data_IF_360327541515
#
_entry.id   IF_360327541515
#
_cell.length_a   1.000
_cell.length_b   1.000
_cell.length_c   1.000
_cell.angle_alpha   90.00
_cell.angle_beta   90.00
_cell.angle_gamma   90.00
#
_symmetry.space_group_name_H-M   'P 1'
#
loop_
_entity.id
_entity.type
_entity.pdbx_description
1 polymer ?
#
# COMPACT_ATOMS: atom_id res chain seq x y z
N UNK A 1 26.81 28.39 12.46
CA UNK A 1 26.23 27.31 12.12
C UNK A 1 24.80 27.64 11.57
N UNK A 2 24.22 28.37 10.24
CA UNK A 2 23.02 28.38 9.92
C UNK A 2 22.52 27.39 9.22
N UNK A 3 21.80 26.47 9.85
CA UNK A 3 21.26 25.31 8.68
C UNK A 3 20.36 25.60 8.19
N UNK A 4 20.52 25.35 6.58
CA UNK A 4 19.18 25.42 5.58
C UNK A 4 17.78 25.36 6.10
N UNK A 5 16.66 26.13 6.03
CA UNK A 5 15.76 25.13 6.53
C UNK A 5 15.29 24.30 5.80
N UNK A 6 13.97 23.54 6.24
CA UNK A 6 13.61 22.18 5.62
C UNK A 6 13.00 22.90 4.33
N UNK A 7 13.35 21.95 3.32
CA UNK A 7 12.09 22.66 2.46
C UNK A 7 10.62 20.85 2.44
N UNK A 8 9.63 21.25 2.24
CA UNK A 8 8.65 20.39 2.44
C UNK A 8 7.57 20.12 0.57
N UNK A 9 7.53 18.73 0.36
CA UNK A 9 6.87 18.73 -0.74
C UNK A 9 5.84 17.65 -0.71
N UNK A 10 4.91 17.25 -1.44
CA UNK A 10 3.98 16.30 -1.38
C UNK A 10 3.78 15.64 -2.78
N UNK A 11 3.43 14.17 -2.74
CA UNK A 11 3.12 13.38 -3.65
C UNK A 11 2.55 12.11 -3.43
N UNK A 12 1.85 11.43 -4.47
CA UNK A 12 1.74 10.24 -4.25
C UNK A 12 2.55 9.10 -4.14
N UNK A 13 2.47 8.01 -2.74
CA UNK A 13 2.90 7.20 -2.34
C UNK A 13 3.87 6.37 -3.17
N UNK A 14 3.15 5.85 -4.43
CA UNK A 14 4.16 5.90 -5.85
C UNK A 14 5.30 6.10 -5.92
N UNK A 15 4.89 7.86 -6.28
CA UNK A 15 5.87 8.65 -6.92
C UNK A 15 7.27 8.72 -5.31
N UNK A 16 6.68 8.89 -4.55
CA UNK A 16 7.70 8.54 -3.23
C UNK A 16 8.65 7.49 -2.73
N UNK A 17 7.71 6.46 -3.39
CA UNK A 17 8.26 5.57 -3.41
C UNK A 17 9.69 5.55 -4.71
N UNK A 18 9.44 5.55 -5.70
CA UNK A 18 10.32 5.74 -6.72
C UNK A 18 11.21 6.86 -6.37
N UNK A 19 11.13 8.22 -5.90
CA UNK A 19 11.60 9.30 -6.09
C UNK A 19 12.81 8.61 -4.66
N UNK A 20 12.76 7.82 -3.91
CA UNK A 20 13.26 7.34 -2.70
C UNK A 20 14.12 5.84 -3.37
N UNK A 21 13.96 5.20 -4.56
CA UNK A 21 15.17 4.96 -5.23
C UNK A 21 16.34 5.60 -5.64
N UNK A 22 15.67 6.88 -6.39
CA UNK A 22 16.00 7.96 -7.05
C UNK A 22 17.10 8.84 -5.98
N UNK A 23 17.04 8.44 -4.52
CA UNK A 23 17.41 9.41 -3.98
C UNK A 23 17.37 10.90 -3.37
N UNK A 24 16.20 10.77 -4.29
CA UNK A 24 15.70 12.26 -4.47
C UNK A 24 15.42 13.71 -3.28
N UNK A 25 15.42 12.65 -1.82
CA UNK A 25 15.01 13.23 -0.55
C UNK A 25 15.81 12.83 0.12
N UNK A 26 16.06 13.81 1.48
CA UNK A 26 17.09 13.44 2.56
C UNK A 26 15.95 12.45 3.34
N UNK A 27 14.62 12.78 4.27
CA UNK A 27 13.60 12.64 4.24
C UNK A 27 12.52 12.10 3.54
N UNK A 28 12.09 10.92 3.23
CA UNK A 28 10.76 10.45 2.43
C UNK A 28 9.87 9.34 3.05
N UNK A 29 8.72 9.61 2.94
CA UNK A 29 7.73 8.61 3.04
C UNK A 29 7.71 7.94 2.27
N UNK A 30 7.43 6.18 2.37
CA UNK A 30 7.34 5.32 1.35
C UNK A 30 6.33 3.96 1.99
N UNK A 31 5.78 3.41 1.01
CA UNK A 31 5.27 2.04 1.55
C UNK A 31 6.81 1.24 2.36
N UNK A 32 6.34 0.61 3.36
CA UNK A 32 6.79 -0.68 3.78
C UNK A 32 7.79 -1.80 2.79
N UNK A 33 6.95 -2.39 2.12
CA UNK A 33 7.28 -3.26 1.04
C UNK A 33 8.14 -2.60 -0.08
N UNK A 34 8.72 -1.38 -0.24
CA UNK A 34 9.90 -1.07 -0.84
C UNK A 34 11.01 -0.97 -0.13
N UNK A 35 11.36 -1.04 1.33
CA UNK A 35 12.11 -0.48 2.52
C UNK A 35 13.17 -1.77 2.57
N UNK A 36 13.16 -3.13 1.98
CA UNK A 36 13.98 -4.36 1.42
C UNK A 36 15.30 -3.52 0.26
N UNK A 37 14.56 -3.11 -0.89
CA UNK A 37 14.96 -2.37 -1.88
C UNK A 37 16.12 -1.06 -1.11
N UNK A 38 16.01 -0.31 -0.17
CA UNK A 38 16.40 1.03 0.48
C UNK A 38 17.24 0.77 1.53
N UNK A 39 17.32 -0.52 2.03
CA UNK A 39 17.95 -0.53 3.35
C UNK A 39 19.33 -0.45 3.39
N UNK A 40 19.51 -0.46 2.73
CA UNK A 40 21.52 -0.08 2.27
C UNK A 40 21.66 1.78 2.67
N UNK A 41 20.45 2.17 2.07
CA UNK A 41 21.01 3.68 1.89
C UNK A 41 20.07 4.58 2.85
N UNK A 42 19.01 4.12 3.34
CA UNK A 42 18.15 4.64 4.28
C UNK A 42 17.75 3.96 5.60
N UNK A 43 17.74 4.57 6.73
CA UNK A 43 17.05 4.45 8.22
C UNK A 43 15.58 4.47 8.17
N UNK A 44 14.70 3.35 9.00
CA UNK A 44 13.64 4.08 9.27
C UNK A 44 13.83 4.42 10.24
N UNK A 45 13.21 5.74 10.76
CA UNK A 45 13.05 6.79 11.69
C UNK A 45 11.70 5.96 13.01
N UNK A 46 12.07 6.46 13.99
CA UNK A 46 12.08 5.96 14.85
C UNK A 46 10.45 6.41 15.26
N UNK A 47 9.35 7.58 14.67
CA UNK A 47 8.34 8.04 14.30
C UNK A 47 8.14 8.30 13.16
N UNK A 48 6.70 8.25 13.28
CA UNK A 48 6.25 8.76 11.68
C UNK A 48 5.20 7.61 11.17
N UNK A 49 5.54 6.22 11.43
CA UNK A 49 5.63 5.02 10.32
C UNK A 49 3.98 5.27 10.69
N UNK A 50 3.67 4.64 9.55
CA UNK A 50 2.05 4.21 9.67
C UNK A 50 1.73 2.28 9.88
N UNK A 51 1.26 2.32 11.37
CA UNK A 51 1.44 0.74 11.74
C UNK A 51 0.00 0.18 11.91
N UNK A 52 -0.74 -0.35 11.38
CA UNK A 52 -1.78 -1.30 10.91
C UNK A 52 -1.87 -2.46 12.39
N UNK A 53 -2.62 -1.75 12.91
CA UNK A 53 -3.40 -2.67 14.56
C UNK A 53 -4.75 -3.37 13.69
N UNK A 54 -5.72 -2.61 13.71
CA UNK A 54 -6.77 -2.67 13.42
C UNK A 54 -7.39 -2.11 12.13
N UNK A 55 -6.98 -1.66 11.26
CA UNK A 55 -6.74 -1.11 9.86
C UNK A 55 -5.80 -1.07 9.09
N UNK A 56 -5.64 -1.21 7.71
CA UNK A 56 -4.58 -1.21 6.55
C UNK A 56 -5.37 -1.73 5.63
N UNK A 57 -4.91 -2.00 4.80
CA UNK A 57 -5.45 -2.04 2.94
C UNK A 57 -6.27 -3.57 3.08
N UNK A 58 -7.38 -3.38 2.45
CA UNK A 58 -8.01 -4.78 1.94
C UNK A 58 -9.05 -4.60 0.71
N UNK A 59 -8.68 -6.02 0.58
CA UNK A 59 -9.42 -6.47 -0.89
C UNK A 59 -10.62 -6.56 -0.92
N UNK A 60 -11.07 -5.83 -1.82
CA UNK A 60 -12.73 -5.94 -1.90
C UNK A 60 -13.36 -6.42 -3.24
N UNK A 61 -14.42 -6.74 -3.75
CA UNK A 61 -15.01 -7.44 -4.80
C UNK A 61 -16.43 -6.85 -4.61
N UNK A 62 -16.89 -6.73 -5.95
CA UNK A 62 -18.64 -6.97 -6.09
C UNK A 62 -19.02 -8.25 -5.50
N UNK A 63 -18.38 -9.36 -6.67
CA UNK A 63 -18.95 -11.05 -6.50
C UNK A 63 -18.14 -12.10 -5.79
N UNK A 64 -17.18 -12.08 -5.69
CA UNK A 64 -16.06 -13.16 -4.84
C UNK A 64 -15.76 -12.52 -3.59
N UNK A 65 -15.54 -13.90 -2.53
CA UNK A 65 -15.64 -14.03 -1.32
C UNK A 65 -14.00 -14.79 -0.48
N UNK A 66 -13.40 -15.11 -1.75
CA UNK A 66 -12.27 -16.09 -0.72
C UNK A 66 -11.06 -15.13 -2.30
N UNK A 67 -9.74 -15.29 -1.60
CA UNK A 67 -8.45 -15.01 -2.04
C UNK A 67 -8.55 -16.08 -3.52
N UNK A 68 -8.29 -16.74 -3.05
CA UNK A 68 -8.13 -18.41 -3.61
C UNK A 68 -8.82 -18.39 -5.31
N UNK A 69 -10.38 -17.54 -5.73
CA UNK A 69 -10.95 -16.89 -6.81
C UNK A 69 -10.30 -16.50 -7.31
N UNK A 70 -9.13 -15.66 -7.48
CA UNK A 70 -8.68 -14.33 -8.63
C UNK A 70 -7.61 -15.19 -9.12
N UNK A 71 -7.30 -15.95 -9.26
CA UNK A 71 -6.68 -16.24 -10.43
C UNK A 71 -7.23 -16.49 -11.69
N UNK A 72 -6.47 -15.70 -12.23
CA UNK A 72 -6.49 -15.10 -13.79
C UNK A 72 -7.38 -14.15 -13.97
N UNK A 73 -7.87 -13.17 -12.40
CA UNK A 73 -8.78 -12.13 -12.49
C UNK A 73 -8.31 -10.63 -12.46
N UNK A 74 -8.81 -9.62 -12.40
CA UNK A 74 -8.43 -8.15 -12.88
C UNK A 74 -8.25 -7.70 -12.05
N UNK A 75 -7.47 -7.46 -10.41
CA UNK A 75 -7.25 -7.04 -9.45
C UNK A 75 -6.32 -5.66 -9.35
N UNK A 76 -7.43 -4.42 -9.45
CA UNK A 76 -6.88 -3.19 -9.17
C UNK A 76 -6.24 -2.40 -8.02
N UNK A 77 -4.74 -1.84 -8.38
CA UNK A 77 -4.43 -1.90 -7.26
C UNK A 77 -3.63 -0.46 -7.36
N UNK A 78 -3.11 0.64 -6.47
CA UNK A 78 -3.00 1.71 -6.60
C UNK A 78 -1.71 2.06 -7.20
N UNK A 79 -0.94 1.05 -6.76
CA UNK A 79 0.54 0.29 -7.67
C UNK A 79 1.47 -0.93 -7.26
N UNK A 80 1.69 -1.59 -7.37
CA UNK A 80 2.28 -3.18 -7.32
C UNK A 80 3.41 -2.95 -6.31
N UNK A 81 4.15 -2.00 -6.50
CA UNK A 81 4.89 -1.68 -4.99
C UNK A 81 4.46 -0.82 -3.55
N UNK A 82 3.45 -0.64 -4.11
CA UNK A 82 2.72 0.02 -2.13
C UNK A 82 2.47 -1.56 -1.57
N UNK A 83 2.65 -1.02 -0.46
CA UNK A 83 2.29 -2.19 0.67
C UNK A 83 0.87 -3.12 0.31
N UNK A 84 -0.15 -2.41 0.17
CA UNK A 84 -1.44 -2.94 -0.19
C UNK A 84 -1.41 -3.84 -1.88
N UNK A 85 -0.11 -3.34 -2.33
CA UNK A 85 0.02 -3.88 -3.86
C UNK A 85 0.57 -5.24 -3.81
N UNK A 86 1.46 -5.05 -2.78
CA UNK A 86 2.48 -6.41 -2.58
C UNK A 86 1.75 -7.40 -1.50
N UNK A 87 0.93 -6.91 -0.45
CA UNK A 87 -0.02 -7.69 -0.08
C UNK A 87 -0.83 -8.45 -0.92
N UNK A 88 -1.61 -7.92 -1.73
CA UNK A 88 -2.24 -8.36 -3.04
C UNK A 88 -1.40 -9.20 -4.06
N UNK A 89 -0.35 -9.25 -4.29
CA UNK A 89 0.54 -9.82 -4.99
C UNK A 89 0.55 -11.27 -4.01
N UNK A 90 1.08 -11.22 -2.69
CA UNK A 90 1.38 -12.04 -2.34
C UNK A 90 -0.21 -13.26 -1.84
N UNK A 91 -1.32 -12.58 -1.48
CA UNK A 91 -2.54 -13.99 -1.52
C UNK A 91 -3.51 -13.64 -2.33
N UNK A 92 -2.73 -13.07 -3.89
CA UNK A 92 -3.76 -13.39 -4.97
C UNK A 92 -2.14 -13.84 -6.06
N UNK A 93 -1.46 -14.28 -5.80
CA UNK A 93 -0.28 -14.66 -6.75
C UNK A 93 -0.62 -14.85 -8.40
N UNK A 94 -1.78 -15.16 -7.96
CA UNK A 94 -2.34 -15.42 -9.97
C UNK A 94 -3.46 -14.64 -10.40
N UNK A 95 -3.18 -13.60 -9.60
CA UNK A 95 -3.99 -12.49 -10.41
C UNK A 95 -3.42 -11.48 -11.38
N UNK A 96 -4.15 -10.47 -11.82
CA UNK A 96 -3.62 -9.94 -13.27
C UNK A 96 -4.16 -8.53 -12.41
N UNK A 97 -3.03 -7.93 -12.08
CA UNK A 97 -2.81 -6.54 -11.60
C UNK A 97 -2.61 -5.74 -12.01
N UNK A 98 -3.87 -4.83 -12.35
CA UNK A 98 -4.16 -3.34 -12.79
C UNK A 98 -4.22 -1.84 -12.33
N UNK A 99 -3.03 -1.37 -12.60
CA UNK A 99 -2.35 -0.33 -11.70
C UNK A 99 -3.34 0.81 -12.36
N UNK A 100 -4.15 1.72 -10.87
CA UNK A 100 -4.82 2.61 -11.36
C UNK A 100 -4.89 3.93 -10.06
N UNK A 101 -5.49 4.69 -10.30
CA UNK A 101 -5.35 5.95 -8.56
C UNK A 101 -6.52 5.36 -8.11
N UNK A 102 -5.85 5.32 -6.47
CA UNK A 102 -6.90 4.95 -5.53
C UNK A 102 -8.47 4.72 -5.43
N UNK A 103 -8.87 6.38 -5.73
CA UNK A 103 -9.86 6.76 -5.86
C UNK A 103 -10.99 6.11 -6.95
N UNK A 104 -10.03 5.27 -8.17
CA UNK A 104 -10.82 4.85 -9.12
C UNK A 104 -10.87 3.81 -8.81
N UNK A 105 -10.46 3.18 -8.17
CA UNK A 105 -10.83 1.49 -7.96
C UNK A 105 -12.37 0.81 -7.63
N UNK A 106 -12.83 1.44 -6.39
CA UNK A 106 -14.10 1.23 -6.22
C UNK A 106 -14.80 1.22 -7.72
N UNK A 107 -14.99 2.55 -8.24
CA UNK A 107 -15.77 2.61 -9.27
C UNK A 107 -15.25 1.61 -10.35
N UNK A 108 -13.87 0.91 -10.59
CA UNK A 108 -13.69 0.11 -11.87
C UNK A 108 -14.42 -1.28 -11.66
N UNK A 109 -14.41 -1.61 -10.23
CA UNK A 109 -15.41 -2.77 -9.58
C UNK A 109 -16.55 -2.96 -10.01
N UNK A 110 -17.23 -1.31 -9.35
CA UNK A 110 -18.31 -0.99 -10.07
C UNK A 110 -19.14 -1.51 -11.07
N UNK A 111 -18.34 -1.12 -12.14
CA UNK A 111 -18.44 -1.10 -13.65
C UNK A 111 -17.85 -2.38 -14.07
N UNK A 112 -17.71 -3.48 -13.52
CA UNK A 112 -16.89 -4.78 -14.03
C UNK A 112 -16.03 -4.57 -15.12
N UNK A 113 -14.96 -3.28 -14.70
CA UNK A 113 -13.96 -3.30 -15.63
C UNK A 113 -12.35 -4.03 -14.34
N UNK A 114 -12.49 -4.54 -13.51
CA UNK A 114 -11.96 -4.98 -12.32
C UNK A 114 -12.24 -5.74 -11.83
N UNK A 115 -12.10 -7.12 -11.54
CA UNK A 115 -13.01 -8.35 -10.75
C UNK A 115 -12.81 -7.83 -8.86
N UNK A 116 -11.98 -7.39 -8.81
CA UNK A 116 -11.20 -6.90 -7.11
C UNK A 116 -10.49 -5.58 -7.24
N UNK A 117 -10.26 -5.25 -6.05
CA UNK A 117 -9.47 -4.16 -5.50
C UNK A 117 -9.16 -3.75 -4.08
N UNK A 118 -7.54 -2.99 -4.20
CA UNK A 118 -7.49 -2.62 -2.65
C UNK A 118 -7.56 -1.61 -2.08
N UNK A 119 -8.81 -1.61 -1.46
CA UNK A 119 -9.01 -0.21 -0.70
C UNK A 119 -8.01 0.24 0.18
N UNK A 120 -7.66 1.36 0.49
CA UNK A 120 -6.75 2.18 1.43
C UNK A 120 -7.22 3.22 1.73
N UNK A 121 -6.62 4.15 2.62
CA UNK A 121 -7.14 5.36 2.95
C UNK A 121 -8.77 5.32 3.43
N UNK A 122 -9.44 6.89 3.16
CA UNK A 122 -10.77 7.08 3.20
C UNK A 122 -11.79 5.78 2.47
N UNK A 123 -11.04 5.12 1.10
CA UNK A 123 -11.83 3.92 0.88
C UNK A 123 -12.50 2.52 1.52
N UNK A 124 -11.50 2.30 2.50
CA UNK A 124 -11.96 1.18 3.30
C UNK A 124 -13.06 1.54 4.12
N UNK A 125 -13.34 3.19 4.37
CA UNK A 125 -14.25 3.14 5.42
C UNK A 125 -15.84 3.02 4.53
N UNK A 126 -15.72 3.70 2.76
CA UNK A 126 -16.76 3.76 2.08
C UNK A 126 -17.41 2.23 1.17
N UNK A 127 -16.28 1.87 0.73
CA UNK A 127 -16.47 0.72 0.02
C UNK A 127 -17.88 -0.20 0.43
N UNK A 128 -17.96 -0.32 1.53
CA UNK A 128 -19.29 -1.14 2.44
C UNK A 128 -20.51 -0.78 1.66
N UNK A 129 -20.47 0.87 1.81
CA UNK A 129 -21.62 1.38 1.20
C UNK A 129 -21.99 1.34 -0.34
N UNK A 130 -21.15 0.80 -0.94
CA UNK A 130 -21.15 0.58 -2.29
C UNK A 130 -21.63 -0.71 -3.24
N UNK A 131 -21.94 -1.60 -1.82
CA UNK A 131 -22.54 -3.33 -2.30
C UNK A 131 -21.47 -4.02 -2.71
N UNK A 132 -20.34 -3.69 -2.04
CA UNK A 132 -18.56 -4.04 -2.38
C UNK A 132 -18.48 -4.70 -1.10
N UNK A 133 -18.30 -6.31 -1.39
CA UNK A 133 -17.71 -7.06 0.26
C UNK A 133 -16.38 -6.56 0.40
N UNK A 134 -16.21 -7.14 1.41
CA UNK A 134 -14.53 -7.15 1.80
C UNK A 134 -14.51 -8.97 1.89
N UNK A 135 -13.29 -9.11 1.07
CA UNK A 135 -12.59 -10.64 0.39
C UNK A 135 -11.36 -10.80 1.43
N UNK A 136 -10.51 -9.82 2.13
CA UNK A 136 -9.45 -9.97 2.92
C UNK A 136 -9.11 -8.79 3.81
N UNK A 137 -9.12 -8.64 5.12
CA UNK A 137 -8.30 -7.67 5.66
C UNK A 137 -6.66 -7.98 5.78
N UNK A 138 -5.90 -7.61 4.78
CA UNK A 138 -4.74 -7.67 4.93
C UNK A 138 -3.83 -7.47 6.05
N UNK A 139 -4.07 -6.58 7.11
CA UNK A 139 -3.85 -6.79 8.20
C UNK A 139 -4.35 -7.77 9.08
N UNK A 140 -5.53 -8.32 8.88
CA UNK A 140 -5.59 -8.97 9.97
C UNK A 140 -5.27 -10.76 9.79
N UNK A 141 -4.94 -11.14 8.32
CA UNK A 141 -4.50 -12.45 7.89
C UNK A 141 -3.14 -12.28 8.23
N UNK A 142 -2.47 -11.01 8.32
CA UNK A 142 -0.88 -10.77 8.51
C UNK A 142 -0.30 -11.28 9.91
N UNK A 143 -1.47 -10.68 10.87
CA UNK A 143 -1.86 -10.73 12.12
C UNK A 143 -1.82 -12.25 12.61
N UNK A 144 -2.06 -12.79 11.99
CA UNK A 144 -2.83 -14.17 12.30
C UNK A 144 -2.09 -14.98 11.63
N UNK A 145 -1.25 -14.86 10.58
CA UNK A 145 0.05 -15.89 10.09
C UNK A 145 1.43 -15.57 11.27
N UNK A 146 1.69 -14.24 11.48
CA UNK A 146 3.00 -13.49 12.07
C UNK A 146 2.58 -13.53 13.51
N UNK A 147 1.81 -13.10 14.25
CA UNK A 147 1.16 -12.62 15.33
C UNK A 147 2.01 -11.02 15.36
N UNK A 148 2.74 -10.27 14.28
CA UNK A 148 3.54 -8.91 14.55
C UNK A 148 1.60 -7.84 13.74
N UNK A 149 2.33 -6.52 14.01
CA UNK A 149 1.10 -5.43 13.35
C UNK A 149 1.67 -5.24 11.84
N UNK A 150 0.85 -4.88 10.82
CA UNK A 150 1.41 -5.03 9.77
C UNK A 150 2.01 -3.39 9.69
N UNK A 151 3.08 -3.17 9.45
CA UNK A 151 3.78 -1.73 8.94
C UNK A 151 2.76 -1.45 7.17
N UNK A 152 2.66 -0.79 7.68
CA UNK A 152 2.18 -0.14 6.26
C UNK A 152 2.72 1.15 5.61
N UNK A 153 3.30 2.42 6.23
CA UNK A 153 4.05 2.86 5.41
C UNK A 153 5.32 3.43 6.52
N UNK A 154 6.20 3.76 5.67
CA UNK A 154 7.62 4.15 6.53
C UNK A 154 8.20 5.88 6.25
N UNK A 155 8.70 6.21 7.41
CA UNK A 155 9.38 7.15 7.34
C UNK A 155 10.65 7.09 7.51
N UNK A 156 11.64 7.34 6.27
CA UNK A 156 12.66 6.71 6.02
C UNK A 156 13.38 8.59 6.00
N UNK A 157 15.09 7.99 6.60
CA UNK A 157 15.98 9.10 6.66
C UNK A 157 17.18 8.66 5.85
N UNK A 158 17.93 8.90 4.59
CA UNK A 158 19.08 9.07 4.54
C UNK A 158 19.77 8.21 5.48
N UNK A 159 20.75 7.58 5.47
CA UNK A 159 22.36 7.33 6.04
C UNK A 159 23.35 8.07 5.60
N UNK A 160 23.80 8.87 4.76
CA UNK A 160 24.44 9.76 4.49
C UNK A 160 24.59 11.33 5.06
N UNK A 161 23.43 11.14 6.03
CA UNK A 161 22.87 12.64 7.42
C UNK A 161 24.02 12.29 8.11
N UNK A 162 24.13 11.21 8.69
CA UNK A 162 24.63 10.76 9.87
C UNK A 162 23.80 9.68 10.81
#
# INVERSE_FOLDING_TARGET
MTLDPAEFQRGRISELNQAAREESYDVVAVSSAVFPLLADRFWILPTGNSVGRSFGPVLASKRYRSTAEFRGKRVAVAGTLTTGGVLAQMYCPEAQFVKMPYTRIADAILRDECDAGVMIHEEISHFPKLNLNRVCSFTQVWQEETGLPLLVGLNLVRKKLG
#
